data_IF_182257725434
#
_entry.id   IF_182257725434
#
_cell.length_a   1.000
_cell.length_b   1.000
_cell.length_c   1.000
_cell.angle_alpha   90.00
_cell.angle_beta   90.00
_cell.angle_gamma   90.00
#
_symmetry.space_group_name_H-M   'P 1'
#
loop_
_entity.id
_entity.type
_entity.pdbx_description
1 polymer ?
#
# COMPACT_ATOMS: atom_id res chain seq x y z
N UNK A 1 -19.07 1.78 20.35
CA UNK A 1 -17.82 2.57 19.98
C UNK A 1 -16.90 1.68 18.91
N UNK A 2 -16.30 2.53 17.68
CA UNK A 2 -15.75 2.29 16.71
C UNK A 2 -14.52 1.17 17.11
N UNK A 3 -14.11 0.06 16.33
CA UNK A 3 -12.75 -0.63 16.58
C UNK A 3 -11.90 0.25 16.09
N UNK A 4 -11.05 0.71 16.55
CA UNK A 4 -9.53 1.04 15.73
C UNK A 4 -8.62 0.33 15.72
N UNK A 5 -8.80 -1.64 16.00
CA UNK A 5 -7.56 -2.50 15.58
C UNK A 5 -8.58 -3.34 14.76
N UNK A 6 -7.72 -3.80 13.45
CA UNK A 6 -7.94 -4.36 12.32
C UNK A 6 -7.92 -6.06 12.67
N UNK A 7 -8.81 -6.33 12.10
CA UNK A 7 -9.06 -7.92 12.62
C UNK A 7 -8.52 -8.98 12.44
N UNK A 8 -7.29 -8.47 11.48
CA UNK A 8 -6.57 -9.32 10.89
C UNK A 8 -5.41 -9.83 11.83
N UNK A 9 -4.60 -8.20 11.87
CA UNK A 9 -3.53 -7.94 12.47
C UNK A 9 -3.52 -7.87 14.46
N UNK A 10 -4.88 -7.87 14.75
CA UNK A 10 -5.24 -7.80 15.88
C UNK A 10 -4.42 -5.82 16.39
N UNK A 11 -3.63 -5.60 15.79
CA UNK A 11 -2.93 -4.15 16.11
C UNK A 11 -4.30 -2.64 15.89
N UNK A 12 -3.73 -1.70 16.02
CA UNK A 12 -3.92 -0.20 15.67
C UNK A 12 -3.75 -0.38 14.25
N UNK A 13 -4.57 0.35 13.59
CA UNK A 13 -4.95 0.07 12.12
C UNK A 13 -3.60 0.98 11.44
N UNK A 14 -3.28 0.41 10.33
CA UNK A 14 -2.10 1.39 9.95
C UNK A 14 -2.56 1.84 8.41
N UNK A 15 -2.41 2.57 7.96
CA UNK A 15 -2.77 2.68 6.40
C UNK A 15 -4.25 2.09 6.38
N UNK A 16 -5.51 2.86 7.22
CA UNK A 16 -6.41 2.21 7.13
C UNK A 16 -7.51 1.93 5.66
N UNK A 17 -7.72 1.04 5.20
CA UNK A 17 -8.54 1.32 3.63
C UNK A 17 -9.77 0.15 4.42
N UNK A 18 -11.06 0.97 3.76
CA UNK A 18 -12.64 0.29 4.15
C UNK A 18 -12.64 -0.47 2.68
N UNK A 19 -13.29 -1.71 2.56
CA UNK A 19 -13.98 -2.65 2.02
C UNK A 19 -15.45 -2.42 1.89
N UNK A 20 -15.62 -1.93 0.59
CA UNK A 20 -17.08 -1.81 -0.54
C UNK A 20 -17.68 -0.64 0.69
N UNK A 21 -18.60 0.06 -0.13
CA UNK A 21 -19.40 0.91 -0.06
C UNK A 21 -20.83 0.61 0.71
N UNK A 22 -21.16 -1.27 0.76
CA UNK A 22 -21.71 -1.98 1.44
C UNK A 22 -21.35 -2.57 2.48
N UNK A 23 -20.18 -2.71 2.72
CA UNK A 23 -19.62 -3.16 3.71
C UNK A 23 -18.51 -2.08 4.29
N UNK A 24 -18.62 -1.87 5.88
CA UNK A 24 -18.11 -0.80 6.14
C UNK A 24 -16.72 -1.49 7.20
N UNK A 25 -16.15 -2.39 7.02
CA UNK A 25 -14.73 -3.09 7.64
C UNK A 25 -13.76 -2.19 7.29
N UNK A 26 -12.95 -1.86 7.99
CA UNK A 26 -11.59 -1.08 7.54
C UNK A 26 -10.46 -2.54 7.80
N UNK A 27 -9.66 -2.04 7.33
CA UNK A 27 -8.31 -3.10 7.63
C UNK A 27 -7.00 -2.57 7.80
N UNK A 28 -5.55 -2.64 8.19
CA UNK A 28 -4.33 -2.57 7.68
C UNK A 28 -4.09 -2.54 5.68
N UNK A 29 -3.35 -1.78 5.07
CA UNK A 29 -3.45 -2.04 3.85
C UNK A 29 -2.51 -3.34 3.95
N UNK A 30 -1.60 -3.25 4.54
CA UNK A 30 -0.43 -4.75 4.67
C UNK A 30 -1.27 -5.85 4.68
N UNK A 31 -2.94 -5.78 5.51
CA UNK A 31 -3.08 -7.20 5.94
C UNK A 31 -3.99 -7.23 4.72
N UNK A 32 -4.65 -6.21 4.49
CA UNK A 32 -5.76 -6.26 2.73
C UNK A 32 -4.89 -6.80 1.63
N UNK A 33 -3.68 -6.24 1.72
CA UNK A 33 -2.92 -6.83 0.50
C UNK A 33 -2.51 -8.29 0.62
N UNK A 34 -1.85 -8.93 1.49
CA UNK A 34 -1.89 -10.26 1.63
C UNK A 34 -2.72 -11.30 2.15
N UNK A 35 -3.93 -10.73 2.46
CA UNK A 35 -5.04 -11.53 2.30
C UNK A 35 -5.60 -11.65 0.53
N UNK A 36 -5.56 -10.74 0.08
CA UNK A 36 -5.80 -10.52 -1.64
C UNK A 36 -5.03 -11.47 -2.18
N UNK A 37 -3.74 -11.42 -1.81
CA UNK A 37 -2.59 -12.25 -2.46
C UNK A 37 -2.45 -13.53 -2.18
N UNK A 38 -2.96 -13.69 -0.66
CA UNK A 38 -2.87 -15.52 -0.39
C UNK A 38 -4.46 -16.10 -0.55
N UNK A 39 -5.17 -15.56 -1.41
CA UNK A 39 -6.26 -16.41 -1.63
C UNK A 39 -5.66 -17.45 -2.32
N UNK A 40 -6.46 -18.52 -2.33
CA UNK A 40 -6.43 -19.75 -3.41
C UNK A 40 -7.68 -19.59 -3.96
N UNK A 41 -7.34 -19.39 -5.29
CA UNK A 41 -8.92 -19.66 -6.53
C UNK A 41 -9.34 -20.50 -6.36
N UNK A 42 -8.56 -22.32 -6.20
CA UNK A 42 -9.21 -23.06 -5.99
C UNK A 42 -10.23 -23.83 -4.88
N UNK A 43 -10.05 -22.62 -3.64
CA UNK A 43 -10.72 -23.15 -2.38
C UNK A 43 -12.22 -22.27 -2.32
N UNK A 44 -12.97 -23.65 -2.39
CA UNK A 44 -14.07 -23.80 -2.19
C UNK A 44 -14.80 -22.91 -1.09
N UNK A 45 -13.84 -23.18 0.26
CA UNK A 45 -14.10 -22.37 1.56
C UNK A 45 -14.05 -20.89 1.41
N UNK A 46 -13.56 -20.32 0.87
CA UNK A 46 -12.62 -19.11 0.43
C UNK A 46 -12.83 -18.41 -0.92
N UNK A 47 -14.04 -18.05 -1.17
CA UNK A 47 -14.56 -17.62 -2.14
C UNK A 47 -13.34 -16.18 -2.24
N UNK A 48 -12.83 -15.89 -3.82
CA UNK A 48 -11.97 -14.88 -3.61
C UNK A 48 -12.58 -14.13 -3.68
N UNK A 49 -11.90 -12.66 -3.30
CA UNK A 49 -11.96 -10.94 -3.69
C UNK A 49 -13.43 -10.68 -3.01
N UNK A 50 -13.27 -11.19 -1.41
CA UNK A 50 -14.29 -11.26 -0.70
C UNK A 50 -14.10 -10.66 0.84
N UNK A 51 -14.66 -9.50 1.59
CA UNK A 51 -13.98 -9.35 2.63
C UNK A 51 -13.55 -9.73 3.75
N UNK A 52 -12.64 -9.95 4.18
CA UNK A 52 -12.09 -10.80 5.28
C UNK A 52 -12.84 -11.19 6.41
N UNK A 53 -13.27 -10.14 6.63
CA UNK A 53 -14.75 -10.49 7.87
C UNK A 53 -16.27 -11.10 7.67
N UNK A 54 -16.78 -10.07 6.93
CA UNK A 54 -17.82 -10.64 6.37
C UNK A 54 -18.16 -10.64 5.33
N UNK A 55 -17.49 -11.43 4.44
CA UNK A 55 -17.28 -12.42 3.39
C UNK A 55 -18.69 -11.43 1.78
N UNK A 56 -18.44 -10.30 2.33
CA UNK A 56 -19.08 -9.51 1.05
C UNK A 56 -17.95 -9.31 0.46
N UNK A 57 -18.52 -9.69 -1.31
CA UNK A 57 -17.96 -10.10 -2.12
C UNK A 57 -18.12 -8.70 -3.66
N UNK A 58 -18.87 -7.78 -3.14
CA UNK A 58 -18.41 -6.13 -3.67
C UNK A 58 -17.22 -5.58 -3.36
N UNK A 59 -16.35 -5.22 -3.79
CA UNK A 59 -15.12 -4.54 -3.06
C UNK A 59 -14.92 -3.41 -3.49
N UNK A 60 -14.67 -1.66 -3.04
CA UNK A 60 -14.33 -1.05 -3.51
C UNK A 60 -13.12 -0.78 -2.60
N UNK A 61 -12.41 -0.14 -2.55
CA UNK A 61 -11.16 -0.22 -1.44
C UNK A 61 -10.84 1.50 -1.52
N UNK A 62 -11.30 1.83 -0.25
CA UNK A 62 -11.48 3.68 0.08
C UNK A 62 -10.23 3.47 1.10
N UNK A 63 -9.39 4.50 1.78
CA UNK A 63 -8.80 4.66 2.64
C UNK A 63 -9.57 5.73 3.33
N UNK A 64 -9.53 5.08 4.66
CA UNK A 64 -10.38 5.50 6.10
C UNK A 64 -9.79 6.44 6.31
N UNK A 65 -10.10 8.00 5.86
CA UNK A 65 -9.55 8.90 6.31
C UNK A 65 -10.10 9.45 7.87
N UNK A 66 -11.88 9.27 7.88
CA UNK A 66 -12.20 9.59 9.05
C UNK A 66 -11.70 8.64 9.84
N UNK A 67 -11.35 7.10 9.92
CA UNK A 67 -10.35 6.28 10.47
C UNK A 67 -9.39 6.84 11.32
N UNK A 68 -8.52 7.31 10.34
CA UNK A 68 -7.42 8.01 10.45
C UNK A 68 -6.89 9.04 11.11
N UNK A 69 -7.86 10.52 11.19
CA UNK A 69 -7.94 11.32 11.74
C UNK A 69 -8.61 11.42 13.42
N UNK A 70 -9.81 10.21 13.85
CA UNK A 70 -10.28 9.59 14.86
C UNK A 70 -9.18 9.14 15.41
N UNK A 71 -8.02 8.51 14.89
CA UNK A 71 -7.02 7.17 15.77
C UNK A 71 -5.96 8.61 16.18
N UNK A 72 -5.63 9.33 15.70
CA UNK A 72 -4.64 10.99 15.54
C UNK A 72 -5.36 11.55 16.67
N UNK A 73 -6.79 11.81 16.89
CA UNK A 73 -7.41 12.85 17.57
C UNK A 73 -7.82 12.36 18.99
N UNK A 74 -7.78 10.52 19.06
CA UNK A 74 -7.39 9.94 20.46
C UNK A 74 -6.31 9.74 21.28
N UNK A 75 -5.04 10.04 20.12
CA UNK A 75 -3.76 9.87 20.93
C UNK A 75 -3.10 7.92 20.41
N UNK A 76 -4.20 6.98 19.86
CA UNK A 76 -4.03 6.43 18.96
C UNK A 76 -2.50 6.12 18.32
N UNK A 77 -1.92 5.13 18.41
CA UNK A 77 -0.61 4.90 18.07
C UNK A 77 -0.69 3.83 17.13
N UNK A 78 -0.10 3.97 15.98
CA UNK A 78 0.01 2.33 14.68
C UNK A 78 0.42 1.07 15.42
N UNK A 79 1.37 1.19 16.74
CA UNK A 79 1.98 0.08 17.22
C UNK A 79 2.82 -0.96 16.17
N UNK A 80 3.79 -0.15 15.61
CA UNK A 80 5.04 -0.50 14.61
C UNK A 80 6.03 0.64 14.60
N UNK A 81 7.03 -0.04 14.21
CA UNK A 81 8.80 0.22 14.38
C UNK A 81 8.62 1.16 13.47
N UNK A 82 9.83 2.18 13.43
CA UNK A 82 9.76 2.94 12.19
C UNK A 82 10.47 2.43 11.30
N UNK A 83 11.20 1.25 11.02
CA UNK A 83 11.74 0.33 10.29
C UNK A 83 10.66 -0.34 9.88
N UNK A 84 9.65 -0.91 10.29
CA UNK A 84 8.60 -1.62 9.72
C UNK A 84 7.45 -0.46 8.99
N UNK A 85 6.93 0.46 9.44
CA UNK A 85 6.35 1.74 8.66
C UNK A 85 7.46 1.94 7.10
N UNK A 86 8.60 2.48 7.42
CA UNK A 86 9.18 2.41 6.29
C UNK A 86 9.20 1.85 5.24
N UNK A 87 9.66 0.76 5.83
CA UNK A 87 9.63 -0.84 4.59
C UNK A 87 8.62 -1.25 4.06
N UNK A 88 7.79 -1.02 4.76
CA UNK A 88 6.20 -1.15 4.16
C UNK A 88 5.62 0.16 3.12
N UNK A 89 6.29 1.37 3.33
CA UNK A 89 6.27 2.61 2.76
C UNK A 89 6.79 2.44 1.32
N UNK A 90 8.23 1.82 1.37
CA UNK A 90 9.01 1.87 0.02
C UNK A 90 8.33 0.45 -0.45
N UNK A 91 8.03 -0.20 -0.10
CA UNK A 91 7.32 -1.62 -1.35
C UNK A 91 5.88 -0.66 -1.63
N UNK A 92 5.25 0.06 -0.92
CA UNK A 92 3.95 0.43 -1.52
C UNK A 92 4.13 1.18 -2.66
N UNK A 93 4.98 2.03 -2.57
CA UNK A 93 5.58 3.13 -3.68
C UNK A 93 5.87 2.14 -5.02
N UNK A 94 7.19 1.33 -4.55
CA UNK A 94 7.73 0.72 -5.50
C UNK A 94 6.33 -0.35 -6.53
N UNK A 95 5.22 -0.75 -5.83
CA UNK A 95 3.96 -1.49 -6.34
C UNK A 95 3.65 -0.42 -7.21
N UNK A 96 3.19 0.89 -6.60
CA UNK A 96 2.74 1.60 -7.49
C UNK A 96 3.07 2.03 -8.66
N UNK A 97 4.68 2.21 -8.58
CA UNK A 97 5.43 2.30 -9.52
C UNK A 97 4.97 1.02 -10.75
N UNK A 98 5.26 0.03 -10.24
CA UNK A 98 5.13 -1.00 -11.44
C UNK A 98 3.82 -0.94 -11.98
N UNK A 99 2.72 -0.15 -11.67
CA UNK A 99 1.33 0.19 -12.48
C UNK A 99 1.44 0.77 -13.13
N UNK A 100 2.42 2.21 -13.52
CA UNK A 100 2.73 3.00 -14.01
C UNK A 100 3.58 2.88 -15.13
N UNK A 101 4.72 1.84 -15.18
CA UNK A 101 5.78 1.41 -15.83
C UNK A 101 4.41 -0.12 -16.90
N UNK A 102 3.52 -0.30 -17.04
CA UNK A 102 3.13 -1.46 -17.37
C UNK A 102 3.82 -3.09 -16.95
N UNK A 103 4.77 -2.70 -15.48
CA UNK A 103 5.34 -4.00 -15.07
C UNK A 103 4.53 -5.15 -14.64
N UNK A 104 5.09 -6.09 -14.26
CA UNK A 104 4.16 -7.25 -13.42
C UNK A 104 3.86 -6.64 -12.11
N UNK A 105 2.53 -7.32 -11.73
CA UNK A 105 1.94 -7.15 -10.40
C UNK A 105 3.08 -7.78 -9.63
N UNK A 106 3.43 -7.43 -8.46
CA UNK A 106 3.85 -7.85 -7.76
C UNK A 106 3.12 -8.29 -6.65
N UNK A 107 2.69 -9.71 -6.36
CA UNK A 107 1.72 -10.26 -5.59
C UNK A 107 2.39 -10.16 -4.11
N UNK A 108 3.73 -10.41 -3.87
CA UNK A 108 4.07 -10.53 -2.12
C UNK A 108 4.99 -9.56 -2.18
N UNK A 109 3.95 -9.18 -1.11
CA UNK A 109 5.05 -7.97 -0.05
C UNK A 109 6.43 -8.07 0.48
N UNK A 110 6.52 -9.62 0.52
CA UNK A 110 7.93 -10.38 1.76
C UNK A 110 8.51 -11.31 0.23
N UNK A 111 8.26 -10.63 -0.57
CA UNK A 111 9.44 -11.82 -1.81
C UNK A 111 10.75 -11.23 -1.54
N UNK A 112 11.75 -11.95 -2.21
CA UNK A 112 12.79 -11.18 -2.31
C UNK A 112 13.41 -10.15 -3.30
N UNK A 113 12.47 -9.92 -4.39
CA UNK A 113 12.55 -8.69 -5.22
C UNK A 113 12.19 -7.49 -4.34
N UNK A 114 11.44 -7.75 -3.30
CA UNK A 114 10.32 -6.55 -2.69
C UNK A 114 11.58 -6.69 -1.16
N UNK A 115 12.97 -7.48 -0.72
CA UNK A 115 13.08 -7.08 0.63
C UNK A 115 13.84 -5.74 0.42
N UNK A 116 13.48 -4.87 1.81
CA UNK A 116 14.20 -4.05 2.35
C UNK A 116 14.96 -4.28 3.26
N UNK A 117 16.23 -3.52 3.27
CA UNK A 117 17.01 -3.72 4.36
C UNK A 117 16.97 -2.10 5.31
N UNK A 118 17.52 -2.12 6.60
CA UNK A 118 18.59 -0.99 6.95
C UNK A 118 19.43 -0.73 6.25
N UNK A 119 19.26 0.54 6.88
CA UNK A 119 21.08 1.30 5.74
C UNK A 119 22.16 1.20 6.87
N UNK A 120 22.71 0.34 6.67
CA UNK A 120 24.27 -0.12 8.09
C UNK A 120 24.70 1.35 7.74
N UNK A 121 24.59 2.46 8.32
CA UNK A 121 25.39 3.43 8.65
C UNK A 121 25.63 4.52 7.11
N UNK A 122 25.48 5.87 7.54
CA UNK A 122 25.67 6.97 6.95
C UNK A 122 24.02 7.90 7.25
N UNK A 123 24.64 8.68 7.96
CA UNK A 123 23.90 9.96 8.18
C UNK A 123 24.41 10.96 7.07
N UNK A 124 23.78 10.85 5.76
CA UNK A 124 23.80 11.86 4.87
C UNK A 124 23.11 13.22 5.43
N UNK A 125 23.71 14.13 6.05
CA UNK A 125 23.10 15.49 6.83
C UNK A 125 23.36 15.93 5.04
N UNK A 126 22.60 15.85 4.49
CA UNK A 126 22.22 16.75 3.08
C UNK A 126 21.30 17.51 3.77
N UNK A 127 21.26 19.00 3.62
CA UNK A 127 19.91 19.34 4.04
C UNK A 127 19.12 19.78 2.93
N UNK A 128 17.94 19.58 2.72
CA UNK A 128 17.12 19.24 1.19
C UNK A 128 17.27 20.67 1.13
N UNK A 129 17.23 20.84 -0.31
CA UNK A 129 16.54 22.14 -1.12
C UNK A 129 15.36 22.21 -1.47
N UNK A 130 14.72 22.42 -0.49
CA UNK A 130 12.87 22.63 -0.88
C UNK A 130 12.37 22.21 -2.17
N UNK A 131 13.30 22.36 -3.45
CA UNK A 131 12.47 21.76 -4.46
C UNK A 131 13.20 20.32 -5.02
N UNK A 132 13.72 19.98 -4.17
CA UNK A 132 14.07 18.29 -4.61
C UNK A 132 13.45 17.16 -3.69
N UNK A 133 12.81 17.89 -2.97
CA UNK A 133 11.60 16.82 -2.34
C UNK A 133 9.89 16.89 -2.98
N UNK A 134 9.98 17.01 -4.40
CA UNK A 134 9.09 16.94 -4.89
C UNK A 134 8.48 15.99 -6.00
N UNK A 135 7.93 15.26 -5.72
CA UNK A 135 7.37 14.18 -6.60
C UNK A 135 7.28 14.76 -8.09
N UNK A 136 7.82 14.14 -9.48
CA UNK A 136 7.84 15.26 -10.46
C UNK A 136 5.99 15.19 -10.82
N UNK A 137 6.05 15.94 -11.05
CA UNK A 137 4.54 16.64 -11.39
C UNK A 137 3.79 15.52 -12.56
N UNK A 138 4.39 15.20 -13.53
CA UNK A 138 3.74 14.01 -14.62
C UNK A 138 3.43 12.88 -13.42
N UNK A 139 4.44 12.33 -12.53
CA UNK A 139 4.39 11.10 -12.36
C UNK A 139 2.99 11.09 -11.29
N UNK A 140 2.74 12.47 -10.23
CA UNK A 140 1.81 12.94 -9.90
C UNK A 140 0.47 12.78 -10.27
N UNK A 141 0.85 13.26 -11.82
CA UNK A 141 -0.31 13.33 -12.52
C UNK A 141 -1.24 12.01 -12.61
N UNK A 142 -0.06 10.48 -12.86
CA UNK A 142 -0.01 9.42 -13.51
C UNK A 142 -0.99 8.88 -12.28
N UNK A 143 -0.22 9.11 -10.91
CA UNK A 143 -0.88 8.57 -9.55
C UNK A 143 -2.03 8.77 -9.50
N UNK A 144 -2.06 10.10 -9.57
CA UNK A 144 -3.68 10.55 -9.38
C UNK A 144 -4.79 10.14 -10.21
N UNK A 145 -4.45 9.96 -11.61
CA UNK A 145 -5.40 9.15 -13.05
C UNK A 145 -5.45 7.41 -12.66
N UNK A 146 -4.25 6.75 -12.11
CA UNK A 146 -4.62 5.59 -11.47
C UNK A 146 -5.55 5.76 -10.42
N UNK A 147 -5.68 6.46 -9.24
CA UNK A 147 -6.74 6.49 -8.32
C UNK A 147 -8.17 7.07 -8.56
N UNK A 148 -8.36 7.63 -10.13
CA UNK A 148 -9.84 7.84 -10.68
C UNK A 148 -10.34 6.35 -10.84
N UNK A 149 -9.25 5.14 -11.68
CA UNK A 149 -9.68 4.47 -12.32
C UNK A 149 -10.96 3.70 -11.75
N UNK A 150 -12.34 3.35 -12.06
CA UNK A 150 -13.48 2.55 -11.77
C UNK A 150 -12.89 1.29 -11.36
N UNK A 151 -13.02 0.96 -9.85
CA UNK A 151 -13.36 -0.18 -9.27
C UNK A 151 -14.46 -0.93 -9.37
N UNK A 152 -14.42 -1.67 -10.52
CA UNK A 152 -15.54 -3.16 -11.13
C UNK A 152 -15.24 -3.95 -10.73
N UNK A 153 -15.83 -4.87 -10.36
CA UNK A 153 -15.88 -6.68 -10.33
C UNK A 153 -16.94 -7.19 -11.41
N UNK A 154 -16.41 -7.85 -12.35
CA UNK A 154 -16.78 -8.51 -13.77
C UNK A 154 -17.28 -10.57 -12.66
N UNK A 155 -18.44 -10.69 -12.47
CA UNK A 155 -18.92 -11.59 -11.75
C UNK A 155 -18.58 -12.90 -12.60
N UNK A 156 -18.55 -12.40 -13.87
CA UNK A 156 -18.31 -13.76 -14.94
C UNK A 156 -16.93 -14.19 -14.85
N UNK A 157 -15.99 -12.83 -14.88
CA UNK A 157 -14.53 -13.83 -14.73
C UNK A 157 -14.24 -14.53 -13.91
N UNK A 158 -13.04 -15.40 -14.30
CA UNK A 158 -12.95 -16.79 -13.44
C UNK A 158 -12.02 -16.02 -12.12
N UNK A 159 -11.88 -16.55 -11.17
CA UNK A 159 -11.49 -16.29 -10.00
C UNK A 159 -10.14 -15.61 -10.11
N UNK A 160 -9.31 -16.13 -10.17
CA UNK A 160 -7.76 -15.74 -10.67
C UNK A 160 -7.45 -14.62 -11.44
N UNK A 161 -8.28 -14.23 -12.30
CA UNK A 161 -8.50 -12.70 -12.85
C UNK A 161 -9.21 -11.97 -12.01
N UNK A 162 -10.56 -12.13 -11.00
CA UNK A 162 -10.76 -11.45 -10.40
C UNK A 162 -9.95 -11.09 -9.30
N UNK A 163 -8.83 -12.15 -8.63
CA UNK A 163 -8.06 -11.75 -8.04
C UNK A 163 -7.14 -10.61 -8.52
N UNK A 164 -6.48 -10.99 -9.73
CA UNK A 164 -5.64 -9.93 -10.12
C UNK A 164 -6.37 -8.58 -10.53
N UNK A 165 -7.98 -8.42 -10.86
CA UNK A 165 -8.15 -6.98 -11.03
C UNK A 165 -8.42 -6.69 -9.31
N UNK A 166 -8.68 -7.27 -8.27
CA UNK A 166 -8.95 -6.86 -7.00
C UNK A 166 -7.76 -6.13 -6.25
N UNK A 167 -6.28 -7.15 -6.14
CA UNK A 167 -4.90 -6.86 -6.69
C UNK A 167 -4.76 -5.22 -7.26
N UNK A 168 -4.74 -5.22 -8.21
CA UNK A 168 -4.35 -4.01 -9.14
C UNK A 168 -5.51 -2.53 -8.58
N UNK A 169 -6.34 -2.95 -8.44
CA UNK A 169 -7.43 -1.97 -7.94
C UNK A 169 -7.49 -1.60 -6.75
N UNK A 170 -6.71 -2.48 -5.87
CA UNK A 170 -5.66 -1.61 -4.48
C UNK A 170 -5.05 -1.16 -4.74
N UNK A 171 -3.56 -1.48 -5.35
CA UNK A 171 -2.85 -0.79 -6.11
C UNK A 171 -3.00 0.72 -6.12
N UNK A 172 -3.95 0.48 -7.51
CA UNK A 172 -3.58 2.06 -7.53
C UNK A 172 -5.03 2.77 -7.32
N UNK A 173 -5.71 2.66 -5.89
CA UNK A 173 -6.07 3.46 -4.96
C UNK A 173 -5.03 3.64 -3.85
N UNK A 174 -3.84 3.28 -3.50
CA UNK A 174 -3.16 3.79 -2.57
C UNK A 174 -2.98 4.90 -2.88
N UNK A 175 -2.90 5.86 -0.97
CA UNK A 175 -3.29 7.39 -1.74
C UNK A 175 -1.02 7.56 -1.17
N UNK A 176 -0.44 7.57 -2.20
CA UNK A 176 0.87 7.73 -2.33
C UNK A 176 1.16 9.25 -1.60
N UNK A 177 0.08 10.09 -1.47
CA UNK A 177 0.32 11.73 -1.10
C UNK A 177 0.43 11.84 0.22
N UNK A 178 -0.55 10.61 0.96
CA UNK A 178 -0.76 10.29 2.48
C UNK A 178 0.77 9.18 2.85
N UNK A 179 0.75 8.13 2.16
CA UNK A 179 1.75 7.14 2.37
C UNK A 179 3.40 8.07 2.10
N UNK A 180 4.11 9.20 2.30
CA UNK A 180 4.76 9.90 2.15
C UNK A 180 4.87 10.16 3.84
N UNK A 181 5.82 9.41 4.30
CA UNK A 181 5.96 10.05 6.13
C UNK A 181 7.16 11.75 5.69
N UNK A 182 6.48 12.23 4.99
CA UNK A 182 7.53 13.68 5.41
C UNK A 182 9.48 13.33 6.25
N UNK A 183 9.86 13.13 4.73
CA UNK A 183 11.49 13.12 5.82
C UNK A 183 11.97 11.50 6.63
N UNK A 184 11.12 10.62 6.35
CA UNK A 184 11.21 9.56 6.83
C UNK A 184 11.51 8.22 6.34
N UNK A 185 12.25 8.13 4.79
CA UNK A 185 12.79 7.48 3.98
C UNK A 185 13.71 6.70 4.17
N UNK A 186 14.43 7.80 4.59
CA UNK A 186 16.15 7.55 4.62
C UNK A 186 16.34 6.19 5.54
N UNK A 187 15.74 5.60 6.05
CA UNK A 187 16.04 4.40 7.24
C UNK A 187 16.31 2.85 6.66
N UNK A 188 15.81 2.86 4.88
CA UNK A 188 15.71 1.65 4.30
C UNK A 188 16.17 1.54 2.64
N UNK A 189 15.96 0.50 2.31
CA UNK A 189 16.43 0.67 0.43
C UNK A 189 16.15 -0.73 0.34
N UNK A 190 15.85 -1.42 -0.78
CA UNK A 190 15.59 -2.35 -1.41
C UNK A 190 17.16 -3.01 -1.72
N UNK A 191 17.15 -4.05 -1.13
CA UNK A 191 18.27 -5.13 -1.07
C UNK A 191 18.87 -5.27 -2.21
N UNK A 192 17.54 -5.27 -3.87
CA UNK A 192 18.20 -5.77 -4.54
C UNK A 192 18.49 -4.32 -5.61
N UNK A 193 19.86 -4.54 -5.98
CA UNK A 193 19.86 -2.91 -6.86
C UNK A 193 19.42 -3.00 -7.80
N UNK A 194 18.58 -3.69 -8.83
CA UNK A 194 18.28 -3.34 -9.65
C UNK A 194 16.59 -2.57 -9.20
N UNK A 195 16.19 -3.12 -8.58
CA UNK A 195 14.67 -2.64 -7.88
C UNK A 195 15.11 -0.72 -7.04
N UNK A 196 16.49 -1.48 -6.49
CA UNK A 196 16.39 0.18 -6.17
C UNK A 196 17.12 1.51 -6.90
N UNK A 197 17.51 1.17 -7.94
CA UNK A 197 17.98 1.54 -9.15
C UNK A 197 16.90 2.14 -10.17
N UNK A 198 15.79 0.97 -10.17
CA UNK A 198 14.48 1.54 -11.02
C UNK A 198 13.89 2.52 -9.39
N UNK A 199 13.71 2.21 -8.26
CA UNK A 199 13.13 3.04 -7.69
C UNK A 199 13.82 4.84 -7.74
N UNK A 200 14.87 4.79 -7.99
CA UNK A 200 15.91 5.57 -7.98
C UNK A 200 15.25 6.74 -9.34
N UNK A 201 15.67 5.59 -10.31
CA UNK A 201 15.25 6.51 -11.46
C UNK A 201 13.99 7.25 -11.60
N UNK A 202 13.53 6.75 -11.25
CA UNK A 202 11.67 6.72 -11.27
C UNK A 202 11.16 8.13 -10.00
N UNK A 203 12.03 8.03 -8.97
CA UNK A 203 11.86 9.08 -7.82
C UNK A 203 13.14 9.03 -7.33
N UNK A 204 14.03 9.76 -7.90
CA UNK A 204 15.32 10.80 -7.37
C UNK A 204 15.33 11.31 -5.95
N UNK A 205 15.89 10.64 -4.98
CA UNK A 205 15.72 11.21 -3.97
C UNK A 205 14.94 10.44 -2.62
N UNK A 206 13.87 9.60 -3.12
CA UNK A 206 13.29 9.57 -2.44
C UNK A 206 12.86 9.31 -0.34
N UNK A 207 14.07 9.01 -0.51
CA UNK A 207 15.10 8.68 0.80
C UNK A 207 14.48 10.85 1.86
N UNK A 208 14.25 11.39 0.96
CA UNK A 208 14.33 12.65 1.76
C UNK A 208 12.53 13.29 1.79
N UNK A 209 11.64 11.88 1.22
CA UNK A 209 10.14 12.10 1.23
C UNK A 209 9.70 11.37 2.85
#
# INVERSE_FOLDING_TARGET
MTSTSCSICSRPFYLPFRWGDTCTHTFCLKCLWRHLANVDPDSHDNPIAACPYCRAREYKFTYDEDMEEYMKDQGITHDRTLEEQQTLHLQLIHINLSGINDAYLIQELDDEYNRAVANEGGCVDTAPTQASAVIAATILAELDELATVPQTRDPNKDEMTQKIVAMLTLRDHIPIRKVRLYRELRGVHFCLDSTQAMLEYSFPEYQLW
#
